data_IF_479279866343
#
_entry.id   IF_479279866343
#
_cell.length_a   1.000
_cell.length_b   1.000
_cell.length_c   1.000
_cell.angle_alpha   90.00
_cell.angle_beta   90.00
_cell.angle_gamma   90.00
#
_symmetry.space_group_name_H-M   'P 1'
#
loop_
_entity.id
_entity.type
_entity.pdbx_description
1 polymer ?
#
# COMPACT_ATOMS: atom_id res chain seq x y z
N UNK A 1 -30.83 -11.79 -16.15
CA UNK A 1 -30.75 -10.44 -16.25
C UNK A 1 -30.19 -10.21 -17.58
N UNK A 2 -30.78 -8.71 -18.14
CA UNK A 2 -30.45 -8.58 -19.42
C UNK A 2 -29.02 -7.46 -19.38
N UNK A 3 -27.99 -8.09 -20.21
CA UNK A 3 -26.31 -7.56 -20.06
C UNK A 3 -26.89 -6.37 -20.06
N UNK A 4 -25.99 -5.62 -19.60
CA UNK A 4 -25.66 -3.94 -19.41
C UNK A 4 -24.62 -3.49 -20.43
N UNK A 5 -25.19 -2.43 -20.95
CA UNK A 5 -24.32 -1.88 -22.02
C UNK A 5 -22.70 -1.18 -20.94
N UNK A 6 -21.46 -1.00 -21.91
CA UNK A 6 -20.56 -0.71 -21.06
C UNK A 6 -20.89 1.24 -20.79
N UNK A 7 -21.64 1.86 -21.42
CA UNK A 7 -22.29 2.84 -21.17
C UNK A 7 -22.84 2.90 -19.58
N UNK A 8 -23.80 1.99 -19.48
CA UNK A 8 -25.02 1.59 -18.65
C UNK A 8 -24.32 1.56 -17.14
N UNK A 9 -23.07 0.61 -17.53
CA UNK A 9 -21.87 0.74 -16.46
C UNK A 9 -21.14 1.64 -15.78
N UNK A 10 -20.58 2.35 -16.59
CA UNK A 10 -20.07 3.91 -16.48
C UNK A 10 -20.73 4.81 -15.72
N UNK A 11 -22.27 5.01 -16.70
CA UNK A 11 -23.07 6.16 -15.71
C UNK A 11 -23.59 5.49 -14.72
N UNK A 12 -23.71 4.01 -14.02
CA UNK A 12 -23.93 3.61 -12.65
C UNK A 12 -23.15 4.15 -11.72
N UNK A 13 -21.70 3.66 -12.16
CA UNK A 13 -20.43 4.21 -11.46
C UNK A 13 -20.81 5.80 -10.99
N UNK A 14 -20.86 6.52 -12.09
CA UNK A 14 -20.95 8.04 -12.17
C UNK A 14 -21.88 8.85 -11.52
N UNK A 15 -23.08 7.81 -11.63
CA UNK A 15 -24.34 8.29 -10.38
C UNK A 15 -23.68 8.16 -9.25
N UNK A 16 -23.34 7.27 -8.62
CA UNK A 16 -23.30 6.68 -7.12
C UNK A 16 -22.15 6.66 -6.45
N UNK A 17 -20.80 6.68 -7.14
CA UNK A 17 -19.35 6.56 -6.86
C UNK A 17 -18.81 8.23 -6.66
N UNK A 18 -18.20 8.18 -5.65
CA UNK A 18 -17.66 9.47 -5.03
C UNK A 18 -16.57 10.29 -6.37
N UNK A 19 -16.59 9.51 -7.26
CA UNK A 19 -15.37 10.20 -8.31
C UNK A 19 -13.96 10.35 -8.34
N UNK A 20 -13.44 10.04 -6.77
CA UNK A 20 -12.23 10.26 -6.74
C UNK A 20 -11.05 9.67 -7.52
N UNK A 21 -11.13 9.25 -8.82
CA UNK A 21 -10.56 8.27 -9.68
C UNK A 21 -11.06 8.95 -10.80
N UNK A 22 -10.70 8.99 -11.80
CA UNK A 22 -10.97 9.91 -13.16
C UNK A 22 -10.48 8.27 -14.19
N UNK A 23 -11.09 6.87 -14.12
CA UNK A 23 -11.12 5.90 -15.15
C UNK A 23 -10.86 5.69 -16.44
N UNK A 24 -10.21 4.99 -17.02
CA UNK A 24 -10.11 4.61 -18.11
C UNK A 24 -11.36 4.37 -18.52
N UNK A 25 -12.21 4.85 -20.06
CA UNK A 25 -13.48 4.41 -20.35
C UNK A 25 -13.47 2.81 -20.85
N UNK A 26 -13.08 1.76 -20.02
CA UNK A 26 -13.17 0.74 -20.46
C UNK A 26 -13.61 -0.25 -18.98
N UNK A 27 -14.76 -0.72 -19.26
CA UNK A 27 -14.85 -2.29 -18.24
C UNK A 27 -14.74 -3.43 -18.50
N UNK A 28 -14.11 -3.98 -17.56
CA UNK A 28 -13.31 -4.91 -17.03
C UNK A 28 -14.68 -6.03 -17.01
N UNK A 29 -14.74 -6.88 -17.13
CA UNK A 29 -15.66 -8.19 -16.73
C UNK A 29 -14.42 -9.58 -16.12
N UNK A 30 -13.39 -10.08 -17.03
CA UNK A 30 -12.59 -11.28 -16.60
C UNK A 30 -11.01 -10.78 -17.20
N UNK A 31 -10.80 -11.51 -16.19
CA UNK A 31 -9.03 -11.72 -15.85
C UNK A 31 -8.48 -12.78 -16.39
N UNK A 32 -7.57 -13.35 -16.28
CA UNK A 32 -6.49 -14.45 -16.70
C UNK A 32 -5.26 -14.67 -17.29
N UNK A 33 -4.45 -14.94 -16.48
CA UNK A 33 -2.90 -14.44 -16.75
C UNK A 33 -2.47 -13.28 -16.97
N UNK A 34 -1.98 -12.96 -17.97
CA UNK A 34 -1.38 -11.25 -18.43
C UNK A 34 -2.82 -10.64 -19.05
N UNK A 35 -3.81 -11.48 -19.46
CA UNK A 35 -4.92 -10.81 -19.99
C UNK A 35 -6.30 -10.01 -19.22
N UNK A 36 -6.54 -9.42 -19.64
CA UNK A 36 -7.97 -8.91 -19.01
C UNK A 36 -9.31 -8.40 -20.27
N UNK A 37 -10.37 -8.89 -20.26
CA UNK A 37 -11.37 -8.49 -21.02
C UNK A 37 -12.41 -7.79 -20.49
N UNK A 38 -12.61 -6.79 -21.66
CA UNK A 38 -14.27 -5.69 -21.58
C UNK A 38 -15.47 -7.01 -21.51
N UNK A 39 -16.39 -5.94 -21.40
CA UNK A 39 -17.74 -6.56 -21.15
C UNK A 39 -18.70 -6.98 -22.70
N UNK A 40 -17.63 -6.51 -23.61
CA UNK A 40 -17.91 -6.40 -25.03
C UNK A 40 -17.13 -7.62 -25.50
N UNK A 41 -16.44 -8.32 -24.71
CA UNK A 41 -15.82 -9.17 -24.71
C UNK A 41 -14.19 -8.89 -25.68
N UNK A 42 -13.52 -7.82 -25.40
CA UNK A 42 -12.19 -6.90 -26.25
C UNK A 42 -11.31 -7.79 -25.39
N UNK A 43 -10.31 -8.43 -25.83
CA UNK A 43 -9.01 -8.58 -25.14
C UNK A 43 -7.64 -7.37 -24.91
N UNK A 44 -7.29 -7.31 -23.52
CA UNK A 44 -6.12 -6.39 -23.25
C UNK A 44 -5.13 -6.84 -23.07
N UNK A 45 -3.63 -6.58 -22.89
CA UNK A 45 -2.47 -6.83 -21.63
C UNK A 45 -2.95 -6.27 -20.49
N UNK A 46 -2.83 -6.90 -19.63
CA UNK A 46 -2.81 -6.12 -18.84
C UNK A 46 -1.55 -5.35 -17.98
N UNK A 47 -0.59 -4.45 -18.31
CA UNK A 47 0.51 -4.11 -17.89
C UNK A 47 0.56 -3.18 -16.76
N UNK A 48 -0.26 -2.97 -16.39
CA UNK A 48 -0.42 -2.32 -14.76
C UNK A 48 -0.76 -3.04 -13.68
N UNK A 49 -1.10 -4.16 -13.67
CA UNK A 49 -1.16 -5.02 -13.08
C UNK A 49 -1.52 -5.10 -11.72
N UNK A 50 -2.43 -4.04 -11.37
CA UNK A 50 -3.11 -3.20 -10.06
C UNK A 50 -1.25 -2.29 -9.06
N UNK A 51 -0.28 -2.49 -9.93
CA UNK A 51 0.59 -1.85 -9.44
C UNK A 51 1.45 -2.65 -9.10
N UNK A 52 1.15 -3.92 -9.68
CA UNK A 52 2.54 -5.35 -9.57
C UNK A 52 1.36 -5.93 -8.05
N UNK A 53 0.34 -5.51 -7.92
CA UNK A 53 -0.43 -6.36 -6.41
C UNK A 53 -1.03 -7.69 -6.78
N UNK A 54 -0.95 -7.81 -8.43
CA UNK A 54 -1.79 -8.99 -9.76
C UNK A 54 -0.02 -9.85 -10.32
N UNK A 55 1.01 -9.36 -9.65
CA UNK A 55 2.38 -10.11 -10.50
C UNK A 55 2.24 -11.47 -10.68
N UNK A 56 1.31 -12.76 -10.17
CA UNK A 56 1.10 -13.84 -10.33
C UNK A 56 -0.10 -14.21 -11.42
N UNK A 57 -0.62 -12.94 -12.07
CA UNK A 57 -1.20 -12.82 -12.81
C UNK A 57 -2.77 -12.91 -12.74
N UNK A 58 -3.99 -12.81 -13.56
CA UNK A 58 -5.28 -12.63 -13.56
C UNK A 58 -5.87 -14.49 -12.66
N UNK A 59 -6.67 -14.28 -11.66
CA UNK A 59 -6.81 -15.69 -11.75
C UNK A 59 -6.56 -17.00 -11.07
N UNK A 60 -5.25 -16.75 -11.00
CA UNK A 60 -4.24 -17.97 -10.79
C UNK A 60 -4.81 -18.92 -10.05
N UNK A 61 -4.85 -20.22 -10.38
CA UNK A 61 -5.22 -21.32 -10.34
C UNK A 61 -5.19 -21.94 -9.03
N UNK A 62 -3.77 -21.86 -8.69
CA UNK A 62 -3.42 -22.19 -7.24
C UNK A 62 -3.93 -21.39 -6.26
N UNK A 63 -3.92 -19.92 -6.66
CA UNK A 63 -4.32 -18.91 -5.62
C UNK A 63 -5.66 -19.12 -4.81
N UNK A 64 -6.40 -19.20 -6.16
CA UNK A 64 -7.91 -19.12 -6.79
C UNK A 64 -8.66 -20.84 -5.59
N UNK A 65 -8.17 -21.59 -5.93
CA UNK A 65 -8.13 -22.85 -5.28
C UNK A 65 -8.27 -23.05 -3.49
N UNK A 66 -7.15 -22.29 -2.97
CA UNK A 66 -6.29 -22.19 -1.83
C UNK A 66 -7.31 -21.30 -1.03
N UNK A 67 -7.95 -20.03 -1.50
CA UNK A 67 -8.42 -19.31 -0.91
C UNK A 67 -10.04 -19.16 -1.23
N UNK A 68 -10.46 -20.39 -1.80
CA UNK A 68 -11.66 -21.18 -1.84
C UNK A 68 -12.13 -21.90 -1.02
N UNK A 69 -11.11 -22.66 -1.19
CA UNK A 69 -11.00 -23.50 -0.32
C UNK A 69 -10.98 -23.42 1.74
N UNK A 70 -10.10 -22.73 1.88
CA UNK A 70 -10.44 -21.85 3.04
C UNK A 70 -11.43 -20.49 2.99
N UNK A 71 -11.87 -20.02 2.04
CA UNK A 71 -13.17 -19.56 2.36
C UNK A 71 -14.10 -20.46 2.83
N UNK A 72 -14.39 -21.95 2.45
CA UNK A 72 -15.68 -22.92 2.53
C UNK A 72 -15.36 -22.78 4.19
N UNK A 73 -14.07 -23.62 4.85
CA UNK A 73 -13.76 -23.82 6.40
C UNK A 73 -13.85 -22.44 7.33
N UNK A 74 -13.45 -21.65 6.83
CA UNK A 74 -13.43 -20.42 8.04
C UNK A 74 -12.44 -19.17 7.37
N UNK A 75 -13.58 -17.91 7.13
CA UNK A 75 -13.41 -16.59 5.83
C UNK A 75 -12.51 -15.63 6.82
N UNK A 76 -13.01 -15.38 8.37
CA UNK A 76 -12.80 -14.47 9.30
C UNK A 76 -12.97 -15.06 10.12
N UNK A 77 -11.48 -14.84 11.08
CA UNK A 77 -11.79 -14.87 12.67
C UNK A 77 -11.21 -13.43 13.48
N UNK A 78 -11.74 -13.39 14.80
CA UNK A 78 -11.13 -12.01 15.49
C UNK A 78 -9.93 -12.66 15.71
N UNK A 79 -8.72 -11.54 16.05
CA UNK A 79 -7.50 -11.60 16.65
C UNK A 79 -8.09 -12.24 18.07
N UNK A 80 -8.68 -12.58 18.58
CA UNK A 80 -8.96 -12.55 20.43
C UNK A 80 -8.94 -13.92 20.06
N UNK A 81 -8.60 -14.51 18.70
CA UNK A 81 -8.52 -16.12 18.85
C UNK A 81 -7.02 -16.56 17.92
N UNK A 82 -6.54 -17.79 18.21
CA UNK A 82 -5.53 -18.19 16.92
C UNK A 82 -6.56 -19.10 16.21
N UNK A 83 -6.03 -19.08 14.86
CA UNK A 83 -6.46 -20.02 13.73
C UNK A 83 -5.28 -21.01 13.31
N UNK A 84 -5.55 -21.94 12.42
CA UNK A 84 -4.56 -22.95 12.15
C UNK A 84 -3.80 -22.54 11.08
N UNK A 85 -3.45 -21.37 10.11
CA UNK A 85 -2.86 -20.83 9.24
C UNK A 85 -2.15 -20.11 8.94
N UNK A 86 -2.48 -18.53 10.38
CA UNK A 86 -1.85 -17.48 10.18
C UNK A 86 -0.26 -17.74 10.83
N UNK A 87 -0.05 -18.73 11.89
CA UNK A 87 1.46 -18.82 12.38
C UNK A 87 2.01 -19.86 11.08
N UNK A 88 1.42 -20.89 10.39
CA UNK A 88 2.36 -21.10 9.04
C UNK A 88 2.96 -20.10 8.63
N UNK A 89 1.86 -19.31 7.93
CA UNK A 89 2.17 -18.10 7.73
C UNK A 89 3.01 -17.01 7.51
N UNK A 90 2.93 -16.86 9.01
CA UNK A 90 4.22 -16.07 9.65
C UNK A 90 5.52 -16.58 9.35
N UNK A 91 5.59 -18.07 10.17
CA UNK A 91 6.75 -18.81 9.84
C UNK A 91 7.35 -18.86 8.45
N UNK A 92 6.65 -18.29 7.67
CA UNK A 92 7.17 -18.60 6.23
C UNK A 92 7.91 -17.90 5.63
N UNK A 93 7.13 -16.66 6.19
CA UNK A 93 7.73 -14.98 5.70
C UNK A 93 8.81 -14.99 6.59
N UNK A 94 8.62 -14.95 7.52
CA UNK A 94 10.35 -14.61 8.62
C UNK A 94 11.17 -15.29 7.98
N UNK A 95 10.18 -16.42 7.92
CA UNK A 95 12.36 -17.34 7.44
C UNK A 95 12.56 -16.40 5.47
N UNK A 96 11.66 -16.86 4.81
CA UNK A 96 11.74 -16.24 3.42
C UNK A 96 12.44 -14.64 3.47
N UNK A 97 12.01 -13.94 4.49
CA UNK A 97 12.69 -12.64 4.20
C UNK A 97 14.16 -12.14 5.34
N UNK A 98 14.18 -13.09 6.34
CA UNK A 98 15.34 -13.00 7.30
C UNK A 98 14.85 -12.10 8.22
N UNK A 99 13.59 -11.98 8.88
CA UNK A 99 13.09 -11.36 9.77
C UNK A 99 13.18 -12.59 11.08
N UNK A 100 12.50 -11.40 12.06
CA UNK A 100 12.47 -12.09 13.72
C UNK A 100 10.72 -12.50 13.85
N UNK A 101 10.07 -11.83 13.16
CA UNK A 101 8.75 -11.19 13.35
C UNK A 101 8.15 -10.48 11.98
N UNK A 102 6.76 -10.78 12.28
CA UNK A 102 5.93 -10.07 11.32
C UNK A 102 4.56 -9.50 11.75
N UNK A 103 4.41 -8.76 11.33
CA UNK A 103 2.73 -8.30 11.70
C UNK A 103 2.57 -7.42 10.39
N UNK A 104 0.94 -8.59 9.95
CA UNK A 104 0.05 -8.70 8.69
C UNK A 104 -0.85 -7.31 9.36
N UNK A 105 -0.84 -6.48 7.89
CA UNK A 105 -1.97 -5.21 8.11
C UNK A 105 -3.33 -5.38 7.02
N UNK A 106 -3.92 -4.52 6.86
CA UNK A 106 -4.90 -4.95 5.56
C UNK A 106 -4.73 -3.99 4.54
N UNK A 107 -3.93 -2.71 4.73
CA UNK A 107 -3.33 -2.26 3.44
C UNK A 107 -2.05 -1.35 3.75
N UNK A 108 -1.26 -1.25 2.69
CA UNK A 108 -0.20 -0.60 2.72
C UNK A 108 -0.20 0.86 3.49
N UNK A 109 -0.82 1.51 3.58
CA UNK A 109 -0.99 2.70 4.35
C UNK A 109 -1.16 2.49 6.26
N UNK A 110 -1.72 1.36 6.04
CA UNK A 110 -1.76 1.04 7.85
C UNK A 110 -0.55 0.00 8.22
N UNK A 111 0.00 -0.50 7.12
CA UNK A 111 1.74 -1.02 7.83
C UNK A 111 2.59 0.12 7.53
N UNK A 112 2.69 1.29 6.89
CA UNK A 112 3.17 2.88 6.96
C UNK A 112 2.98 3.23 8.09
N UNK A 113 1.55 3.23 8.77
CA UNK A 113 1.38 3.65 10.04
C UNK A 113 1.78 2.95 11.30
N UNK A 114 1.80 1.82 10.89
CA UNK A 114 2.36 0.94 12.47
C UNK A 114 3.77 0.99 12.27
N UNK A 115 4.52 1.39 11.15
CA UNK A 115 5.76 1.33 10.89
C UNK A 115 6.50 2.62 11.72
N UNK A 116 5.44 3.34 11.21
CA UNK A 116 5.59 4.82 12.09
C UNK A 116 5.56 4.98 13.19
N UNK A 117 4.49 4.42 14.02
CA UNK A 117 4.29 4.17 15.39
C UNK A 117 5.46 3.39 16.01
N UNK A 118 6.03 2.06 15.22
CA UNK A 118 7.01 1.44 16.20
C UNK A 118 7.97 2.39 16.23
N UNK A 119 8.74 2.73 15.17
CA UNK A 119 9.53 3.56 14.85
C UNK A 119 9.57 5.00 16.15
N UNK A 120 8.47 5.32 16.34
CA UNK A 120 8.53 6.70 17.31
C UNK A 120 9.01 5.47 18.72
N UNK A 121 7.87 4.45 19.16
CA UNK A 121 8.00 3.89 20.16
C UNK A 121 9.38 3.58 20.34
N UNK A 122 9.85 2.62 19.79
CA UNK A 122 11.63 2.68 19.32
C UNK A 122 12.42 3.28 20.08
N UNK A 123 12.13 4.68 19.18
CA UNK A 123 13.01 6.24 19.58
C UNK A 123 12.35 6.44 21.10
N UNK A 124 11.66 6.53 21.93
CA UNK A 124 11.37 6.81 23.11
C UNK A 124 11.81 5.63 24.15
N UNK A 125 11.46 4.51 23.95
CA UNK A 125 11.68 3.67 24.70
C UNK A 125 12.81 2.89 24.70
N UNK A 126 14.04 2.86 23.83
CA UNK A 126 14.62 2.51 23.57
C UNK A 126 15.94 3.05 22.83
N UNK A 127 16.15 3.52 22.54
CA UNK A 127 16.98 4.97 21.72
C UNK A 127 17.17 6.04 22.73
N UNK A 128 15.77 6.82 23.85
CA UNK A 128 16.00 7.72 24.76
C UNK A 128 15.69 8.95 24.14
N UNK A 129 14.71 8.84 23.06
CA UNK A 129 14.75 10.46 22.66
C UNK A 129 13.83 10.95 23.34
N UNK A 130 14.07 12.39 23.48
CA UNK A 130 12.31 12.67 24.41
C UNK A 130 11.18 12.94 24.03
N UNK A 131 10.24 12.97 24.91
CA UNK A 131 8.99 12.52 24.66
C UNK A 131 8.31 13.83 23.47
N UNK A 132 7.92 13.08 22.53
CA UNK A 132 7.30 13.89 21.39
C UNK A 132 8.59 14.45 20.20
N UNK A 133 9.67 14.22 20.96
CA UNK A 133 10.70 14.47 19.53
C UNK A 133 11.12 13.64 18.74
N UNK A 134 10.75 12.88 18.44
CA UNK A 134 10.98 11.64 17.07
C UNK A 134 10.79 12.41 16.02
N UNK A 135 11.80 12.01 15.24
CA UNK A 135 12.10 12.55 13.88
C UNK A 135 11.80 11.29 12.95
N UNK A 136 11.43 11.03 11.78
CA UNK A 136 11.49 9.98 10.46
C UNK A 136 11.77 10.48 9.51
N UNK A 137 12.58 10.38 8.67
CA UNK A 137 13.46 10.51 7.31
C UNK A 137 12.43 10.15 6.62
N UNK A 138 11.78 10.78 5.44
CA UNK A 138 11.56 10.40 4.26
C UNK A 138 11.88 11.42 2.72
N UNK A 139 11.59 10.48 1.73
CA UNK A 139 12.28 11.00 0.59
C UNK A 139 10.91 11.93 0.17
N UNK A 140 11.16 13.13 -0.65
CA UNK A 140 10.44 13.79 -1.97
C UNK A 140 9.84 12.74 -2.75
N UNK A 141 8.84 13.09 -3.16
CA UNK A 141 8.44 12.14 -4.44
C UNK A 141 7.64 11.04 -4.29
N UNK A 142 7.13 10.56 -3.24
CA UNK A 142 6.90 9.61 -2.69
C UNK A 142 5.35 9.45 -2.20
N UNK A 143 5.18 7.96 -2.38
CA UNK A 143 3.60 7.88 -2.00
C UNK A 143 3.09 6.62 -1.24
N UNK A 144 2.43 6.76 0.17
CA UNK A 144 2.84 6.10 1.17
C UNK A 144 1.22 5.47 1.39
N UNK A 145 0.19 6.10 0.33
CA UNK A 145 -1.29 5.93 0.41
C UNK A 145 -2.05 7.24 1.11
N UNK A 146 -3.06 7.37 1.19
CA UNK A 146 -4.04 8.47 1.74
C UNK A 146 -4.49 8.89 2.71
N UNK A 147 -4.34 8.69 4.27
CA UNK A 147 -4.30 8.60 5.89
C UNK A 147 -3.57 10.32 5.96
N UNK A 148 -4.24 10.75 7.14
CA UNK A 148 -3.57 12.25 8.01
C UNK A 148 -2.39 12.02 7.90
N UNK A 149 -1.57 11.05 8.38
CA UNK A 149 -0.21 11.12 8.78
C UNK A 149 0.63 10.35 7.43
N UNK A 150 0.16 10.07 6.51
CA UNK A 150 0.80 9.19 5.21
C UNK A 150 0.55 10.47 4.36
N UNK A 151 -0.69 11.50 4.21
CA UNK A 151 -0.39 12.49 2.95
C UNK A 151 0.48 13.66 3.89
N UNK A 152 0.43 13.91 4.84
CA UNK A 152 2.06 14.32 5.45
C UNK A 152 3.02 14.34 5.12
N UNK A 153 3.46 13.01 4.77
CA UNK A 153 4.93 12.28 3.92
C UNK A 153 4.78 13.72 2.91
N UNK A 154 4.18 13.43 1.98
CA UNK A 154 4.28 14.00 0.50
C UNK A 154 4.71 15.51 0.27
N UNK A 155 5.05 15.84 -0.98
CA UNK A 155 5.29 17.20 -1.35
C UNK A 155 4.58 17.23 -2.52
N UNK A 156 4.11 15.95 -3.31
CA UNK A 156 2.48 16.58 -3.96
C UNK A 156 1.17 17.45 -3.48
N UNK A 157 1.54 18.59 -3.87
CA UNK A 157 -0.20 19.20 -3.38
C UNK A 157 -1.32 18.77 -3.85
N UNK A 158 -1.42 17.84 -5.45
CA UNK A 158 -2.96 17.33 -5.53
C UNK A 158 -3.17 16.25 -3.92
N UNK A 159 -1.85 15.60 -3.13
CA UNK A 159 -2.27 14.91 -2.12
C UNK A 159 -2.80 14.98 -0.65
N UNK A 160 -1.84 16.28 -0.63
CA UNK A 160 -1.87 17.18 1.18
C UNK A 160 -2.46 18.34 0.65
N UNK A 161 -2.71 18.85 -0.33
CA UNK A 161 -3.72 20.53 -0.26
C UNK A 161 -4.99 19.95 0.58
N UNK A 162 -5.15 21.04 1.46
CA UNK A 162 -6.28 20.84 2.26
C UNK A 162 -6.92 20.13 2.96
N UNK A 163 -6.22 19.36 3.75
CA UNK A 163 -6.02 18.45 4.85
C UNK A 163 -5.06 18.67 5.88
N UNK A 164 -4.34 19.46 6.01
CA UNK A 164 -3.87 20.20 7.47
C UNK A 164 -5.32 20.28 8.54
N UNK A 165 -4.94 20.16 9.32
CA UNK A 165 -3.09 20.38 10.27
C UNK A 165 -2.49 18.68 9.58
N UNK A 166 -1.13 18.95 9.40
CA UNK A 166 -0.47 17.93 9.24
C UNK A 166 0.57 17.64 10.92
N UNK A 167 0.30 15.97 10.28
CA UNK A 167 1.12 15.40 11.91
C UNK A 167 2.42 15.75 11.47
N UNK A 168 3.31 16.24 13.50
CA UNK A 168 4.38 16.59 13.32
C UNK A 168 5.85 15.60 13.15
N UNK A 169 7.37 15.53 12.83
CA UNK A 169 7.81 14.36 13.33
C UNK A 169 8.72 13.84 12.18
N UNK A 170 8.25 14.85 10.94
CA UNK A 170 9.15 14.47 9.39
C UNK A 170 10.02 15.15 8.98
N UNK A 171 11.02 14.25 8.46
CA UNK A 171 12.19 15.25 7.54
C UNK A 171 12.29 14.90 6.34
N UNK A 172 11.89 15.81 5.07
CA UNK A 172 11.83 15.77 3.87
C UNK A 172 13.41 15.61 3.25
N UNK A 173 13.75 14.81 2.60
CA UNK A 173 15.04 14.92 1.94
C UNK A 173 14.67 14.83 0.50
N UNK A 174 16.06 15.20 -0.34
CA UNK A 174 15.65 14.77 -1.84
C UNK A 174 15.49 13.27 -1.96
N UNK A 175 15.14 12.27 -3.25
CA UNK A 175 15.70 10.93 -3.15
C UNK A 175 16.51 10.87 -3.89
N UNK A 176 17.48 9.97 -3.99
CA UNK A 176 18.86 9.47 -4.12
C UNK A 176 19.54 10.77 -3.59
N UNK A 177 19.64 11.46 -2.73
CA UNK A 177 20.98 12.41 -2.28
C UNK A 177 21.52 11.72 -0.56
N UNK A 178 22.32 11.19 -1.05
CA UNK A 178 23.31 10.43 0.09
C UNK A 178 23.73 11.67 1.34
N UNK A 179 24.09 12.32 0.27
CA UNK A 179 24.55 13.98 1.22
C UNK A 179 23.70 14.43 2.54
N UNK A 180 21.93 14.90 1.73
CA UNK A 180 21.08 15.33 2.58
C UNK A 180 20.85 13.72 3.49
N UNK A 181 20.88 12.77 3.44
CA UNK A 181 20.49 11.76 4.24
C UNK A 181 21.73 12.14 5.23
N UNK A 182 23.07 11.77 4.90
CA UNK A 182 24.17 11.74 6.33
C UNK A 182 23.86 13.31 6.99
N UNK A 183 23.73 14.44 6.43
CA UNK A 183 23.47 15.21 7.19
C UNK A 183 21.57 15.00 8.25
N UNK A 184 20.87 14.86 7.39
CA UNK A 184 19.71 14.50 8.54
C UNK A 184 19.72 13.65 9.66
N UNK A 185 20.53 12.53 9.56
CA UNK A 185 21.22 11.18 10.56
C UNK A 185 21.63 11.80 11.74
N UNK A 186 22.62 12.76 11.33
CA UNK A 186 22.96 13.87 12.59
C UNK A 186 22.49 14.35 13.50
N UNK A 187 20.89 14.39 13.28
CA UNK A 187 19.95 14.50 14.59
C UNK A 187 19.45 13.24 15.20
N UNK A 188 20.40 13.46 16.75
CA UNK A 188 20.09 12.27 17.57
C UNK A 188 18.74 12.10 17.99
N UNK A 189 17.62 12.93 17.81
CA UNK A 189 15.65 12.40 17.35
C UNK A 189 15.38 11.78 16.17
N UNK A 190 15.99 11.60 15.45
CA UNK A 190 16.02 10.73 13.98
C UNK A 190 15.87 9.32 15.02
N UNK A 191 14.48 8.40 14.72
CA UNK A 191 14.14 7.14 14.94
C UNK A 191 13.79 6.13 13.87
N UNK A 192 13.81 6.27 12.76
CA UNK A 192 13.89 5.48 11.53
C UNK A 192 13.85 6.88 9.91
N UNK A 193 14.13 5.69 8.67
CA UNK A 193 14.18 6.68 7.90
C UNK A 193 13.02 5.53 6.51
N UNK A 194 12.23 6.26 5.97
CA UNK A 194 11.05 5.18 5.41
C UNK A 194 11.24 5.87 3.87
N UNK A 195 11.31 5.15 3.15
CA UNK A 195 11.41 5.51 1.38
C UNK A 195 10.65 4.81 0.46
N UNK A 196 9.98 5.38 -0.31
CA UNK A 196 9.22 4.94 -1.43
C UNK A 196 10.09 4.47 -2.88
N UNK A 197 9.72 3.17 -2.89
CA UNK A 197 9.70 2.67 -4.35
C UNK A 197 8.74 3.10 -5.31
N UNK A 198 7.59 3.23 -5.56
CA UNK A 198 6.65 3.16 -6.55
C UNK A 198 7.07 4.31 -7.51
N UNK A 199 7.13 5.71 -7.62
CA UNK A 199 7.52 6.88 -7.96
C UNK A 199 8.66 7.14 -8.30
N UNK A 200 10.12 6.27 -7.87
CA UNK A 200 11.19 6.24 -8.14
C UNK A 200 11.69 5.58 -9.73
N UNK A 201 10.53 4.59 -9.59
CA UNK A 201 10.86 3.60 -10.66
C UNK A 201 10.44 4.08 -11.69
N UNK A 202 10.84 3.74 -13.02
CA UNK A 202 10.28 3.76 -14.36
C UNK A 202 9.41 3.60 -14.40
N UNK A 203 8.38 2.46 -13.90
CA UNK A 203 7.35 1.51 -13.91
C UNK A 203 6.34 1.69 -13.20
N UNK A 204 6.38 3.54 -12.73
CA UNK A 204 5.38 4.19 -12.30
C UNK A 204 5.01 5.51 -13.32
N UNK A 205 5.70 5.78 -14.40
CA UNK A 205 5.31 6.75 -15.02
C UNK A 205 4.77 6.24 -16.43
N UNK A 206 4.49 5.29 -16.20
CA UNK A 206 3.97 4.82 -18.07
C UNK A 206 2.58 4.13 -18.09
#
# INVERSE_FOLDING_TARGET
MKKMTEQEYMDREAKYGAHNYHPLPVVLEKGEGIYVWDVNGKRYFDFLSAYSAVNQGHCHPKIVEAMTEQAKKLALTSRAFYNNVLGEWEEYITKYFGYDKVLPMNSGAEADETALKLCRRWGYDVKGIPADQAKIIVCDNNFHGRTITIVTLSNDPSSYAGFGPFTPGFVRIPYDDIPALEEALKDPNVAGFLFCLLYTSDAADD
#
